data_IF_248683161961
#
_entry.id   IF_248683161961
#
_cell.length_a   1.000
_cell.length_b   1.000
_cell.length_c   1.000
_cell.angle_alpha   90.00
_cell.angle_beta   90.00
_cell.angle_gamma   90.00
#
_symmetry.space_group_name_H-M   'P 1'
#
loop_
_entity.id
_entity.type
_entity.pdbx_description
1 polymer ?
#
# COMPACT_ATOMS: atom_id res chain seq x y z
N UNK A 1 3.35 -4.42 -9.24
CA UNK A 1 1.82 -5.22 -10.02
C UNK A 1 1.12 -3.59 -11.16
N UNK A 2 1.15 -3.92 -12.09
CA UNK A 2 1.09 -3.40 -13.63
C UNK A 2 -0.68 -3.89 -13.82
N UNK A 3 -0.99 -2.79 -13.50
CA UNK A 3 -2.96 -2.47 -14.71
C UNK A 3 -3.08 -1.04 -14.60
N UNK A 4 -5.01 -1.12 -14.69
CA UNK A 4 -5.45 0.52 -14.09
C UNK A 4 -5.59 0.48 -12.76
N UNK A 5 -5.53 1.76 -12.08
CA UNK A 5 -5.93 1.98 -10.66
C UNK A 5 -6.95 3.00 -10.54
N UNK A 6 -7.60 2.74 -9.16
CA UNK A 6 -8.30 3.79 -9.01
C UNK A 6 -8.80 3.97 -7.73
N UNK A 7 -7.25 4.09 -6.80
CA UNK A 7 -7.44 4.02 -5.55
C UNK A 7 -8.07 2.83 -4.77
N UNK A 8 -9.14 2.94 -3.80
CA UNK A 8 -9.65 2.10 -3.00
C UNK A 8 -11.28 1.73 -4.13
N UNK A 9 -11.39 2.45 -5.01
CA UNK A 9 -12.30 1.53 -5.88
C UNK A 9 -12.05 0.33 -6.76
N UNK A 10 -10.29 0.17 -6.84
CA UNK A 10 -10.05 -1.06 -7.28
C UNK A 10 -8.57 -0.58 -8.18
N UNK A 11 -8.65 -1.57 -8.52
CA UNK A 11 -7.13 -2.20 -9.48
C UNK A 11 -7.54 -3.13 -10.46
N UNK A 12 -7.25 -3.47 -11.42
CA UNK A 12 -7.03 -4.16 -12.48
C UNK A 12 -8.02 -4.54 -12.97
N UNK A 13 -8.38 -3.87 -14.48
CA UNK A 13 -9.05 -4.17 -15.16
C UNK A 13 -8.48 -5.61 -15.78
N UNK A 14 -9.86 -6.40 -15.88
CA UNK A 14 -9.94 -7.72 -16.46
C UNK A 14 -10.82 -7.98 -17.59
N UNK A 15 -10.07 -7.99 -18.63
CA UNK A 15 -10.97 -8.38 -19.99
C UNK A 15 -11.57 -10.18 -20.26
N UNK A 16 -11.04 -10.59 -19.25
CA UNK A 16 -12.27 -11.66 -18.59
C UNK A 16 -13.02 -11.71 -17.96
N UNK A 17 -12.73 -10.93 -16.99
CA UNK A 17 -14.00 -10.46 -16.06
C UNK A 17 -15.51 -10.10 -17.07
N UNK A 18 -16.39 -11.26 -16.84
CA UNK A 18 -17.47 -10.39 -17.73
C UNK A 18 -18.55 -9.44 -17.80
N UNK A 19 -18.15 -9.01 -16.32
CA UNK A 19 -18.95 -7.51 -15.52
C UNK A 19 -17.75 -6.43 -15.73
N UNK A 20 -16.89 -6.09 -16.72
CA UNK A 20 -15.52 -5.35 -17.14
C UNK A 20 -15.41 -4.78 -15.56
N UNK A 21 -15.04 -4.88 -14.48
CA UNK A 21 -15.29 -4.67 -13.00
C UNK A 21 -14.24 -4.67 -12.53
N UNK A 22 -12.96 -3.68 -12.43
CA UNK A 22 -11.89 -4.04 -11.29
C UNK A 22 -11.61 -4.73 -10.03
N UNK A 23 -10.63 -5.05 -9.80
CA UNK A 23 -10.83 -6.13 -8.73
C UNK A 23 -10.82 -5.28 -7.23
N UNK A 24 -11.75 -4.98 -6.78
CA UNK A 24 -12.19 -4.04 -5.15
C UNK A 24 -10.94 -4.76 -4.28
N UNK A 25 -10.67 -3.24 -3.50
CA UNK A 25 -9.80 -3.38 -2.25
C UNK A 25 -9.42 -4.52 -1.89
N UNK A 26 -10.76 -5.03 -1.29
CA UNK A 26 -11.05 -6.29 -0.38
C UNK A 26 -10.67 -7.92 -0.92
N UNK A 27 -10.96 -7.56 -1.97
CA UNK A 27 -10.39 -8.53 -2.98
C UNK A 27 -9.13 -8.70 -3.37
N UNK A 28 -8.11 -7.55 -3.37
CA UNK A 28 -6.96 -7.92 -3.50
C UNK A 28 -6.16 -7.72 -2.13
N UNK A 29 -6.59 -7.22 -1.46
CA UNK A 29 -6.11 -7.53 0.19
C UNK A 29 -6.40 -9.43 0.20
N UNK A 30 -7.71 -9.64 -0.08
CA UNK A 30 -7.76 -11.11 0.14
C UNK A 30 -6.81 -11.79 -0.76
N UNK A 31 -6.57 -11.58 -2.40
CA UNK A 31 -5.74 -12.62 -2.43
C UNK A 31 -4.20 -12.25 -2.52
N UNK A 32 -4.24 -11.28 -1.85
CA UNK A 32 -2.54 -11.23 -1.11
C UNK A 32 -2.20 -11.97 0.10
N UNK A 33 -3.01 -11.88 0.67
CA UNK A 33 -2.94 -12.52 2.13
C UNK A 33 -3.09 -13.91 1.87
N UNK A 34 -4.30 -14.44 0.93
CA UNK A 34 -4.15 -16.45 0.83
C UNK A 34 -2.52 -16.25 0.02
N UNK A 35 -2.17 -15.80 -1.10
CA UNK A 35 -0.85 -16.20 -1.52
C UNK A 35 -0.23 -16.36 -1.27
N UNK A 36 0.00 -15.21 0.07
CA UNK A 36 1.55 -15.04 1.40
C UNK A 36 1.44 -17.01 2.30
N UNK A 37 -0.03 -16.74 2.71
CA UNK A 37 0.08 -17.86 3.81
C UNK A 37 0.09 -19.68 3.14
N UNK A 38 -0.37 -19.06 1.68
CA UNK A 38 -0.13 -20.59 1.58
C UNK A 38 1.20 -21.10 0.62
N UNK A 39 2.41 -20.34 1.07
CA UNK A 39 3.47 -20.56 0.81
C UNK A 39 3.94 -21.44 1.99
N UNK A 40 5.07 -22.55 1.89
CA UNK A 40 5.85 -23.22 2.19
C UNK A 40 6.97 -22.54 3.43
N UNK A 41 7.06 -21.26 3.15
CA UNK A 41 7.72 -20.94 3.81
C UNK A 41 7.11 -19.93 5.26
N UNK A 42 5.61 -19.30 4.43
CA UNK A 42 4.59 -19.89 5.34
C UNK A 42 3.86 -20.63 6.85
N UNK A 43 3.97 -21.64 6.25
CA UNK A 43 3.36 -23.00 6.91
C UNK A 43 4.84 -23.74 8.05
N UNK A 44 5.71 -23.46 7.41
CA UNK A 44 7.38 -23.84 8.01
C UNK A 44 7.46 -22.85 9.30
N UNK A 45 7.64 -21.46 8.69
CA UNK A 45 7.00 -20.28 9.62
C UNK A 45 6.34 -20.47 11.68
N UNK A 46 4.68 -21.77 11.25
CA UNK A 46 4.03 -21.62 12.13
C UNK A 46 4.58 -22.84 12.76
N UNK A 47 5.44 -23.47 12.40
CA UNK A 47 5.43 -24.88 12.57
C UNK A 47 6.80 -25.04 13.52
N UNK A 48 8.02 -24.36 13.53
CA UNK A 48 9.01 -24.11 14.11
C UNK A 48 9.39 -22.77 15.22
N UNK A 49 10.24 -23.40 16.28
CA UNK A 49 10.53 -23.27 17.28
C UNK A 49 10.78 -21.62 17.52
N UNK A 50 10.52 -20.57 17.88
CA UNK A 50 11.66 -19.65 18.42
C UNK A 50 10.69 -18.05 18.50
N UNK A 51 10.03 -17.41 19.55
CA UNK A 51 9.38 -16.13 19.35
C UNK A 51 8.44 -15.79 18.63
N UNK A 52 7.32 -16.47 18.66
CA UNK A 52 5.79 -15.71 17.55
C UNK A 52 5.92 -15.35 16.25
N UNK A 53 5.90 -16.14 15.13
CA UNK A 53 6.39 -16.20 13.90
C UNK A 53 6.08 -15.05 13.77
N UNK A 54 6.90 -14.27 12.81
CA UNK A 54 6.09 -12.90 12.25
C UNK A 54 5.35 -13.42 11.03
N UNK A 55 4.55 -12.40 10.82
CA UNK A 55 3.86 -12.84 9.39
C UNK A 55 4.99 -13.08 8.22
N UNK A 56 4.80 -13.66 7.13
CA UNK A 56 5.70 -13.49 6.21
C UNK A 56 4.87 -12.63 4.82
N UNK A 57 6.12 -11.35 4.84
CA UNK A 57 5.58 -9.96 3.88
C UNK A 57 6.15 -10.23 3.17
N UNK A 58 5.71 -9.31 1.82
CA UNK A 58 7.26 -8.77 0.53
C UNK A 58 8.39 -8.16 1.76
N UNK A 59 9.08 -7.64 0.84
CA UNK A 59 10.42 -6.96 1.26
C UNK A 59 10.01 -5.67 0.51
N UNK A 60 9.28 -5.44 -0.82
CA UNK A 60 8.47 -4.58 -1.18
C UNK A 60 7.59 -4.69 -2.13
N UNK A 61 6.24 -4.25 -2.16
CA UNK A 61 5.13 -4.24 -3.09
C UNK A 61 4.70 -2.96 -3.96
N UNK A 62 5.04 -3.30 -5.38
CA UNK A 62 5.13 -1.45 -6.11
C UNK A 62 3.82 -1.84 -6.62
N UNK A 63 2.80 -0.76 -7.08
CA UNK A 63 1.90 -0.43 -7.81
C UNK A 63 2.49 0.33 -9.57
N UNK A 64 2.76 -0.18 -10.05
CA UNK A 64 2.61 0.59 -11.55
C UNK A 64 1.25 0.70 -12.24
N UNK A 65 0.50 1.42 -11.49
CA UNK A 65 -0.93 1.76 -11.57
C UNK A 65 -1.51 3.27 -10.96
N UNK A 66 -2.29 4.10 -11.61
CA UNK A 66 -2.80 5.14 -11.26
C UNK A 66 -3.70 5.29 -9.80
N UNK A 67 -3.14 6.60 -8.88
CA UNK A 67 -3.56 6.77 -7.67
C UNK A 67 -3.57 5.59 -6.75
N UNK A 68 -2.35 4.33 -6.52
CA UNK A 68 -2.53 3.51 -5.57
C UNK A 68 -1.60 4.07 -4.48
N UNK A 69 -1.34 5.08 -4.40
CA UNK A 69 -0.46 5.57 -3.07
C UNK A 69 -1.49 6.64 -2.30
N UNK A 70 -2.88 6.21 -2.13
CA UNK A 70 -4.17 6.46 -1.44
C UNK A 70 -3.86 5.85 0.29
N UNK A 71 -3.83 6.69 1.40
CA UNK A 71 -3.85 6.52 2.88
C UNK A 71 -4.92 4.51 2.61
N UNK A 72 -5.68 4.72 2.53
CA UNK A 72 -6.40 3.46 2.64
C UNK A 72 -6.38 1.97 1.73
N UNK A 73 -5.23 2.17 0.54
CA UNK A 73 -4.94 1.32 0.17
C UNK A 73 -3.52 1.03 0.91
N UNK A 74 -2.86 1.76 0.90
CA UNK A 74 -1.42 1.57 2.20
C UNK A 74 -1.72 1.29 3.55
N UNK A 75 -2.94 1.51 3.83
CA UNK A 75 -3.43 0.86 5.34
C UNK A 75 -3.84 -0.26 5.08
N UNK A 76 -4.67 -0.50 3.34
CA UNK A 76 -4.66 -2.16 3.39
C UNK A 76 -3.80 -3.46 3.30
N UNK A 77 -3.16 -2.95 2.78
CA UNK A 77 -2.04 -3.39 2.08
C UNK A 77 -0.58 -3.38 3.02
N UNK A 78 -0.27 -2.64 3.53
CA UNK A 78 0.83 -2.52 4.32
C UNK A 78 1.18 -3.73 5.88
N UNK A 79 0.24 -4.38 5.73
CA UNK A 79 0.47 -5.42 6.87
C UNK A 79 1.40 -6.70 6.07
N UNK A 80 1.08 -6.45 4.43
CA UNK A 80 1.63 -7.62 3.70
C UNK A 80 2.96 -7.30 3.39
N UNK A 81 3.72 -5.59 3.23
CA UNK A 81 4.91 -5.17 2.86
C UNK A 81 5.84 -4.55 3.76
N UNK A 82 7.21 -4.29 3.39
CA UNK A 82 7.97 -3.82 4.28
C UNK A 82 8.06 -2.31 3.80
N UNK A 83 7.85 -2.45 2.53
CA UNK A 83 8.28 -1.33 1.77
C UNK A 83 6.69 -1.07 0.61
N UNK A 84 6.27 0.21 0.01
CA UNK A 84 5.20 0.12 -0.45
C UNK A 84 5.42 1.47 -1.65
N UNK A 85 5.46 1.22 -3.07
CA UNK A 85 5.87 1.88 -3.98
C UNK A 85 4.57 2.16 -5.04
N UNK A 86 4.28 3.45 -4.74
CA UNK A 86 2.87 4.05 -6.18
C UNK A 86 2.78 5.54 -5.96
N UNK A 87 2.12 5.88 -6.91
CA UNK A 87 1.89 7.19 -7.30
C UNK A 87 0.45 7.46 -6.83
N UNK A 88 0.53 9.22 -6.56
CA UNK A 88 -0.91 9.92 -5.75
C UNK A 88 -2.00 9.60 -7.51
N UNK A 89 -1.40 10.10 -8.32
CA UNK A 89 -2.09 10.60 -9.25
C UNK A 89 -1.63 9.59 -10.60
N UNK A 90 -2.28 10.07 -11.67
CA UNK A 90 -1.83 9.34 -13.05
C UNK A 90 -1.26 8.72 -13.46
N UNK A 91 -0.38 7.50 -13.44
CA UNK A 91 0.97 7.13 -14.18
C UNK A 91 0.76 7.36 -15.55
N UNK A 92 2.05 7.55 -16.17
CA UNK A 92 2.77 7.79 -17.50
C UNK A 92 2.19 6.64 -17.82
N UNK A 93 1.11 6.33 -19.24
CA UNK A 93 0.70 4.88 -19.91
C UNK A 93 1.00 3.40 -20.20
N UNK A 94 2.86 4.11 -20.30
CA UNK A 94 3.70 3.20 -20.47
C UNK A 94 4.26 3.05 -19.50
N UNK A 95 3.94 2.76 -17.97
CA UNK A 95 4.20 2.28 -16.91
C UNK A 95 5.63 3.00 -16.64
N UNK A 96 5.87 1.91 -15.38
CA UNK A 96 7.79 2.11 -14.88
C UNK A 96 9.01 1.93 -16.09
N UNK A 97 9.96 2.81 -15.55
CA UNK A 97 11.26 2.34 -16.47
C UNK A 97 11.87 1.08 -16.01
N UNK A 98 11.38 -0.03 -16.54
CA UNK A 98 12.03 -1.62 -15.95
C UNK A 98 13.11 -1.67 -16.16
N UNK A 99 13.79 -0.89 -17.32
CA UNK A 99 15.37 -1.17 -17.44
C UNK A 99 16.34 -0.65 -16.22
N UNK A 100 15.67 0.38 -14.55
CA UNK A 100 15.83 0.43 -13.67
C UNK A 100 16.20 -0.48 -12.41
N UNK A 101 15.05 -1.85 -12.82
CA UNK A 101 15.35 -2.79 -11.84
C UNK A 101 16.54 -3.32 -11.86
N UNK A 102 17.07 -3.07 -10.72
CA UNK A 102 18.54 -3.67 -10.23
C UNK A 102 18.20 -4.44 -8.85
N UNK A 103 18.03 -5.69 -9.03
CA UNK A 103 17.81 -6.87 -8.35
C UNK A 103 19.83 -6.50 -7.84
N UNK A 104 20.60 -6.48 -7.87
CA UNK A 104 21.70 -6.60 -7.36
C UNK A 104 22.55 -5.18 -7.23
N UNK A 105 23.38 -5.27 -5.97
CA UNK A 105 24.05 -3.75 -5.93
C UNK A 105 25.79 -4.22 -6.30
N UNK A 106 26.47 -3.51 -6.49
CA UNK A 106 27.84 -3.23 -6.42
C UNK A 106 28.32 -3.03 -4.77
N UNK A 107 29.39 -3.73 -4.00
CA UNK A 107 29.45 -4.43 -2.73
C UNK A 107 31.17 -3.96 -3.07
N UNK A 108 31.81 -3.55 -1.47
CA UNK A 108 33.25 -3.87 -1.82
C UNK A 108 33.85 -4.95 -2.08
N UNK A 109 33.22 -6.30 -1.63
CA UNK A 109 33.48 -7.22 -1.70
C UNK A 109 32.77 -8.73 -3.19
N UNK A 110 32.20 -7.52 -3.76
CA UNK A 110 31.31 -8.15 -5.06
C UNK A 110 29.92 -7.51 -5.33
N UNK A 111 29.40 -8.50 -6.47
CA UNK A 111 27.81 -8.36 -6.13
C UNK A 111 27.15 -8.72 -5.19
N UNK A 112 26.52 -8.22 -4.35
CA UNK A 112 25.46 -8.42 -3.33
C UNK A 112 23.90 -8.31 -4.30
N UNK A 113 22.95 -9.15 -2.98
CA UNK A 113 21.66 -8.38 -3.22
C UNK A 113 21.00 -6.95 -2.87
N UNK A 114 20.55 -6.33 -3.88
CA UNK A 114 19.65 -5.06 -3.37
C UNK A 114 19.21 -5.32 -1.72
N UNK A 115 18.85 -4.55 -1.22
CA UNK A 115 18.07 -4.36 0.07
C UNK A 115 16.57 -4.03 -0.56
N UNK A 116 15.40 -3.99 -0.14
CA UNK A 116 14.17 -3.78 -0.65
C UNK A 116 14.56 -1.88 -0.68
N UNK A 117 14.97 -1.42 -0.12
CA UNK A 117 15.42 0.24 0.02
C UNK A 117 15.89 0.52 -1.80
N UNK A 118 17.36 -0.18 -1.62
CA UNK A 118 18.12 0.15 -2.61
C UNK A 118 17.22 -0.23 -4.06
N UNK A 119 16.43 -1.76 -3.51
CA UNK A 119 15.73 -1.63 -4.93
C UNK A 119 14.59 -0.42 -5.69
N UNK A 120 13.75 -0.06 -4.46
CA UNK A 120 12.47 0.53 -4.87
C UNK A 120 13.07 1.88 -5.00
N UNK A 121 14.62 2.33 -4.05
CA UNK A 121 15.12 3.73 -4.93
C UNK A 121 15.36 3.66 -6.43
N UNK A 122 16.30 2.52 -7.42
CA UNK A 122 16.06 2.31 -8.61
C UNK A 122 15.21 2.74 -8.86
N UNK A 123 14.06 2.16 -8.80
CA UNK A 123 12.98 2.05 -9.54
C UNK A 123 12.30 3.44 -9.49
N UNK A 124 12.46 4.65 -8.37
CA UNK A 124 12.47 5.59 -8.12
C UNK A 124 12.74 6.79 -8.92
N UNK A 125 14.38 6.19 -9.24
CA UNK A 125 15.23 6.96 -9.74
C UNK A 125 14.68 6.55 -12.20
N UNK A 126 14.11 5.34 -11.93
CA UNK A 126 13.62 5.31 -13.03
C UNK A 126 12.27 5.82 -13.58
N UNK A 127 11.59 5.96 -12.67
CA UNK A 127 10.49 6.89 -12.82
C UNK A 127 10.69 8.44 -12.54
N UNK A 128 11.54 8.51 -12.26
CA UNK A 128 12.40 10.72 -12.50
C UNK A 128 12.83 10.96 -13.77
N UNK A 129 12.58 10.06 -14.62
CA UNK A 129 13.84 9.91 -15.46
C UNK A 129 12.72 10.49 -16.79
N UNK A 130 11.26 10.01 -16.56
CA UNK A 130 9.98 10.11 -17.55
C UNK A 130 10.61 11.81 -17.94
N UNK A 131 9.75 11.83 -19.38
CA UNK A 131 9.74 13.07 -19.85
C UNK A 131 8.48 14.17 -19.35
N UNK A 132 9.20 15.30 -18.23
CA UNK A 132 7.75 15.59 -17.86
C UNK A 132 6.78 16.19 -18.71
N UNK A 133 5.83 15.52 -19.19
CA UNK A 133 4.60 15.84 -20.34
C UNK A 133 3.24 16.15 -18.98
N UNK A 134 3.21 15.84 -17.91
CA UNK A 134 2.10 16.17 -17.04
C UNK A 134 3.05 15.67 -15.49
N UNK A 135 2.21 16.62 -14.49
CA UNK A 135 2.66 16.23 -12.87
C UNK A 135 2.64 14.78 -12.90
N UNK A 136 4.02 14.37 -12.41
CA UNK A 136 4.85 12.70 -12.28
C UNK A 136 4.77 12.81 -10.81
N UNK A 137 4.27 12.14 -10.31
CA UNK A 137 4.00 12.00 -8.49
C UNK A 137 4.30 10.28 -8.38
N UNK A 138 5.31 10.07 -7.12
CA UNK A 138 5.53 8.45 -7.07
C UNK A 138 6.40 8.55 -5.75
N UNK A 139 5.74 7.67 -4.30
CA UNK A 139 6.46 7.45 -3.48
C UNK A 139 7.18 6.16 -3.29
N UNK A 140 8.20 5.86 -2.51
CA UNK A 140 8.78 4.52 -1.66
C UNK A 140 8.29 4.98 -0.04
N UNK A 141 7.40 4.52 0.57
CA UNK A 141 6.78 4.59 1.62
C UNK A 141 6.91 3.09 2.35
N UNK A 142 8.53 3.67 3.55
CA UNK A 142 8.29 2.38 4.80
C UNK A 142 6.82 1.90 5.20
N UNK A 143 6.63 0.84 5.65
CA UNK A 143 5.33 0.63 6.00
C UNK A 143 5.48 1.40 7.34
N UNK A 144 7.05 1.06 8.56
CA UNK A 144 6.76 0.98 9.75
C UNK A 144 6.55 2.72 9.90
N UNK A 145 7.00 3.58 8.96
CA UNK A 145 7.25 4.77 9.53
C UNK A 145 5.41 5.03 8.52
N UNK A 146 5.05 5.15 8.19
CA UNK A 146 3.19 5.11 7.50
C UNK A 146 2.85 4.61 8.65
N UNK A 147 3.15 3.85 9.58
CA UNK A 147 2.16 3.87 11.18
C UNK A 147 2.39 4.22 12.24
N UNK A 148 3.54 4.88 11.71
CA UNK A 148 3.99 6.09 13.10
C UNK A 148 2.87 7.41 12.49
N UNK A 149 3.05 7.71 11.36
CA UNK A 149 2.61 8.61 10.71
C UNK A 149 0.61 8.25 11.09
N UNK A 150 -0.01 7.45 10.65
CA UNK A 150 -1.61 6.79 11.09
C UNK A 150 -2.02 6.46 12.57
N UNK A 151 -0.63 6.26 13.47
CA UNK A 151 -1.04 6.54 14.89
C UNK A 151 -1.53 7.74 15.40
N UNK A 152 -0.87 9.01 14.80
CA UNK A 152 -0.57 9.90 15.46
C UNK A 152 -1.53 10.79 14.48
N UNK A 153 -1.80 10.40 13.51
CA UNK A 153 -3.14 10.88 12.78
C UNK A 153 -4.65 10.79 13.35
N UNK A 154 -4.78 9.17 13.75
CA UNK A 154 -5.98 8.66 14.10
C UNK A 154 -6.21 9.70 15.38
N UNK A 155 -4.68 9.80 16.26
CA UNK A 155 -4.73 10.36 17.80
C UNK A 155 -5.30 12.11 17.05
N UNK A 156 -4.89 12.36 16.89
CA UNK A 156 -5.39 13.94 16.38
C UNK A 156 -6.56 13.84 15.81
N UNK A 157 -6.99 12.79 14.81
CA UNK A 157 -9.07 13.15 14.55
C UNK A 157 -9.47 12.41 15.84
N UNK A 158 -8.77 11.36 16.34
CA UNK A 158 -10.04 11.38 17.61
C UNK A 158 -9.98 12.66 18.83
N UNK A 159 -8.90 13.24 18.77
CA UNK A 159 -8.97 14.42 19.81
C UNK A 159 -9.88 15.76 19.06
N UNK A 160 -9.99 16.39 17.97
CA UNK A 160 -10.63 16.54 17.29
C UNK A 160 -12.12 16.33 17.17
N UNK A 161 -12.45 14.95 17.08
CA UNK A 161 -14.11 14.83 17.26
C UNK A 161 -14.50 15.04 18.94
N UNK A 162 -13.57 14.70 20.00
CA UNK A 162 -14.40 14.68 21.24
C UNK A 162 -14.24 16.00 22.30
N UNK A 163 -12.76 16.70 21.27
CA UNK A 163 -12.18 18.13 22.30
C UNK A 163 -11.67 18.75 21.34
N UNK A 164 -12.16 19.32 20.01
CA UNK A 164 -11.87 20.14 19.32
C UNK A 164 -12.61 21.62 19.56
N UNK A 165 -13.52 21.66 20.22
CA UNK A 165 -14.08 22.73 20.63
C UNK A 165 -15.82 22.65 19.73
N UNK A 166 -17.14 22.99 20.27
CA UNK A 166 -18.52 22.44 19.17
C UNK A 166 -18.40 22.80 17.94
N UNK A 167 -17.72 23.58 17.21
CA UNK A 167 -17.19 24.30 16.19
C UNK A 167 -16.87 22.91 15.30
N UNK A 168 -15.49 22.73 15.73
CA UNK A 168 -15.03 22.10 14.76
C UNK A 168 -15.06 20.42 15.19
N UNK A 169 -15.44 19.79 16.29
CA UNK A 169 -16.17 18.49 16.55
C UNK A 169 -17.74 18.32 16.16
N UNK A 170 -18.00 19.03 15.57
CA UNK A 170 -19.54 18.97 14.57
C UNK A 170 -19.49 18.71 13.14
N UNK A 171 -18.30 19.63 12.56
CA UNK A 171 -18.02 19.46 11.53
C UNK A 171 -16.93 17.94 10.80
N UNK A 172 -16.17 17.52 12.10
CA UNK A 172 -15.55 16.50 12.24
C UNK A 172 -16.69 15.05 12.28
N UNK A 173 -17.44 15.30 13.10
CA UNK A 173 -18.47 14.49 13.32
C UNK A 173 -19.44 14.34 11.81
N UNK A 174 -19.70 15.22 11.48
CA UNK A 174 -20.34 15.18 10.26
C UNK A 174 -19.49 14.42 8.92
N UNK A 175 -17.96 15.11 8.99
CA UNK A 175 -17.54 14.37 7.95
C UNK A 175 -17.12 12.75 8.14
N UNK A 176 -17.15 12.45 9.10
CA UNK A 176 -16.93 11.12 9.34
C UNK A 176 -18.22 10.49 9.52
N UNK A 177 -19.38 10.84 9.36
CA UNK A 177 -20.84 10.07 9.12
C UNK A 177 -21.01 10.36 7.55
N UNK A 178 -20.57 11.04 6.82
CA UNK A 178 -20.84 11.05 5.33
C UNK A 178 -19.22 10.27 4.48
N UNK A 179 -18.50 9.88 5.35
CA UNK A 179 -16.97 9.17 4.62
C UNK A 179 -17.69 7.78 4.42
N UNK A 180 -17.06 7.76 3.15
CA UNK A 180 -17.24 5.96 2.77
C UNK A 180 -17.18 5.22 3.61
N UNK A 181 -17.59 4.22 4.46
CA UNK A 181 -17.48 3.05 4.90
C UNK A 181 -16.94 1.67 3.32
N UNK A 182 -15.86 1.44 3.49
CA UNK A 182 -15.25 0.02 3.26
C UNK A 182 -16.44 -0.98 3.89
N UNK A 183 -17.09 -1.68 2.93
CA UNK A 183 -18.54 -2.92 3.65
C UNK A 183 -17.35 -3.87 4.44
N UNK A 184 -17.79 -4.22 5.55
CA UNK A 184 -17.11 -4.51 6.78
C UNK A 184 -16.10 -3.54 7.68
N UNK A 185 -15.72 -2.45 7.39
CA UNK A 185 -14.82 -1.75 8.21
C UNK A 185 -16.04 -0.58 8.25
N UNK A 186 -15.87 -0.37 10.07
CA UNK A 186 -16.54 0.67 11.14
C UNK A 186 -15.35 1.36 11.22
N UNK A 187 -15.59 2.59 11.11
CA UNK A 187 -14.72 4.09 10.86
C UNK A 187 -15.24 4.76 12.20
N UNK A 188 -15.57 4.34 13.06
CA UNK A 188 -16.29 4.86 14.27
C UNK A 188 -15.92 3.73 15.48
N UNK A 189 -14.02 3.59 15.77
CA UNK A 189 -14.10 2.55 16.82
C UNK A 189 -13.18 1.84 16.17
N UNK A 190 -11.93 1.87 16.15
CA UNK A 190 -10.69 1.63 15.78
C UNK A 190 -11.01 0.23 15.09
N UNK A 191 -11.05 -0.50 14.23
CA UNK A 191 -11.24 -1.42 13.23
C UNK A 191 -10.61 -0.73 11.95
N UNK A 192 -9.15 -1.30 12.10
CA UNK A 192 -8.34 -1.07 10.72
C UNK A 192 -8.47 -1.94 9.77
N UNK A 193 -8.45 -1.45 8.09
CA UNK A 193 -8.66 -2.49 7.48
C UNK A 193 -8.22 -3.70 6.90
N UNK A 194 -7.83 -4.26 8.56
CA UNK A 194 -7.18 -5.64 8.32
C UNK A 194 -8.22 -6.62 8.82
N UNK A 195 -9.04 -6.27 9.40
CA UNK A 195 -10.24 -7.68 10.05
C UNK A 195 -11.39 -7.81 8.38
N UNK A 196 -10.53 -7.53 7.53
CA UNK A 196 -11.47 -7.87 6.22
C UNK A 196 -10.81 -9.55 6.48
#
# INVERSE_FOLDING_TARGET
MWNHGSAWAGFGEDDGNRDGRSMSLQSIVKGVRDGLTATEVHKAQQTGQGNGALPLKFAFLGFDACLMSSYNVIESLGPFTHYFMASEENEPGHGWNWRYLRPTVRAADGLRAATAYEYGESLLQGYESHVRSHPLTMSLIAIRDFNIFKKQFETLLESLYSCGGKGVSVLVQKAASQAYSLPGCRMIGLCGCIDL
#
